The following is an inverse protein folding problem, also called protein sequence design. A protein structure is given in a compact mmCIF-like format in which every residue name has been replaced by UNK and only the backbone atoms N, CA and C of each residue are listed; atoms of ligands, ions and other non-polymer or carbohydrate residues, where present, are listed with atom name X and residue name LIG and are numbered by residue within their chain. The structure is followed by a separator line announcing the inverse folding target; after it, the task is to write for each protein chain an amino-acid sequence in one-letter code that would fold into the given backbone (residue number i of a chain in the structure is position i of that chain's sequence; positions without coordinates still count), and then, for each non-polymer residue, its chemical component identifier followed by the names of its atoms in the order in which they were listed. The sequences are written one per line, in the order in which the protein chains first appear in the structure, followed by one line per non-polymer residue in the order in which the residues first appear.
data_IF_870963047248
#
_entry.id   IF_870963047248
#
_cell.length_a   1.000
_cell.length_b   1.000
_cell.length_c   1.000
_cell.angle_alpha   90.00
_cell.angle_beta   90.00
_cell.angle_gamma   90.00
#
_symmetry.space_group_name_H-M   'P 1'
#
loop_
_entity.id
_entity.type
_entity.pdbx_description
1 polymer ?
#
# COMPACT_ATOMS: atom_id res chain seq x y z
N UNK A 1 -0.33 -10.29 -5.10
CA UNK A 1 0.34 -9.27 -4.77
C UNK A 1 0.39 -8.77 -3.29
N UNK A 2 0.99 -9.20 -2.32
CA UNK A 2 0.64 -8.03 -1.48
C UNK A 2 1.47 -6.55 -1.70
N UNK A 3 0.31 -5.60 -1.18
CA UNK A 3 1.00 -4.09 -1.59
C UNK A 3 1.45 -3.80 -0.62
N UNK A 4 2.90 -2.85 -0.90
CA UNK A 4 3.64 -2.84 -0.05
C UNK A 4 3.31 -2.01 1.49
N UNK A 5 2.03 -0.63 1.24
CA UNK A 5 1.58 -0.42 2.33
C UNK A 5 1.20 -1.68 3.53
N UNK A 6 0.56 -2.73 3.23
CA UNK A 6 -0.29 -3.74 3.34
C UNK A 6 1.01 -4.66 3.96
N UNK A 7 2.39 -4.59 3.16
CA UNK A 7 3.18 -5.63 3.81
C UNK A 7 4.16 -4.85 5.14
N UNK A 8 4.11 -3.85 4.97
CA UNK A 8 4.12 -2.66 6.23
C UNK A 8 3.21 -2.28 7.43
N UNK A 9 2.01 -3.22 6.63
CA UNK A 9 0.72 -3.06 8.03
C UNK A 9 0.39 -1.32 8.06
N UNK A 10 0.49 -0.77 6.68
CA UNK A 10 0.51 0.99 6.72
C UNK A 10 -1.05 0.94 5.81
N UNK A 11 -1.39 2.21 6.05
CA UNK A 11 -2.32 2.90 4.90
C UNK A 11 -1.12 3.40 3.95
N UNK A 12 -1.70 3.87 2.49
CA UNK A 12 -1.30 4.58 1.82
C UNK A 12 -0.86 6.07 2.23
N UNK A 13 -1.65 6.53 2.95
CA UNK A 13 -1.66 7.93 3.20
C UNK A 13 -0.25 8.18 4.62
N UNK A 14 0.28 7.02 4.68
CA UNK A 14 1.06 6.82 5.94
C UNK A 14 2.33 7.57 5.55
N UNK A 15 2.85 8.71 6.86
CA UNK A 15 4.07 9.41 6.38
C UNK A 15 5.09 8.50 6.43
N UNK A 16 6.73 9.15 5.87
CA UNK A 16 8.07 8.73 5.55
C UNK A 16 8.14 8.08 7.58
N UNK A 17 7.64 9.04 7.92
CA UNK A 17 8.33 8.53 9.44
C UNK A 17 7.76 7.08 10.00
N UNK A 18 6.32 6.87 9.58
CA UNK A 18 5.53 5.76 10.30
C UNK A 18 5.99 4.47 9.05
N UNK A 19 6.39 5.30 8.06
CA UNK A 19 7.25 3.69 7.03
C UNK A 19 8.82 3.49 7.64
N UNK A 20 9.48 4.34 8.37
CA UNK A 20 10.47 3.71 8.92
C UNK A 20 10.55 3.11 9.91
N UNK A 21 9.37 3.77 10.81
CA UNK A 21 8.57 3.15 12.03
C UNK A 21 8.16 1.37 12.01
N UNK A 22 7.22 1.28 11.05
CA UNK A 22 7.24 -0.41 10.82
C UNK A 22 8.36 -1.10 9.96
N UNK A 23 8.78 -0.64 9.47
CA UNK A 23 10.08 -1.21 8.70
C UNK A 23 10.87 -2.14 10.08
N UNK A 24 11.32 -1.25 10.92
CA UNK A 24 12.14 -1.19 11.87
C UNK A 24 11.35 -2.42 13.14
N UNK A 25 9.82 -2.32 13.06
CA UNK A 25 9.33 -3.05 13.96
C UNK A 25 9.05 -4.55 13.29
N UNK A 26 9.00 -4.92 11.55
CA UNK A 26 8.71 -5.79 11.41
C UNK A 26 9.92 -6.49 11.17
N UNK A 27 10.93 -5.94 10.70
CA UNK A 27 12.37 -6.33 10.28
C UNK A 27 12.85 -7.44 11.70
N UNK A 28 12.73 -6.41 12.71
CA UNK A 28 13.03 -6.73 14.04
C UNK A 28 11.56 -7.92 14.56
N UNK A 29 10.43 -8.36 13.91
CA UNK A 29 9.40 -9.29 14.14
C UNK A 29 9.68 -10.63 13.05
N UNK A 30 10.33 -10.45 12.31
CA UNK A 30 10.64 -11.44 10.99
C UNK A 30 12.08 -11.95 10.95
N UNK A 31 12.94 -11.05 11.95
CA UNK A 31 14.55 -11.61 11.75
C UNK A 31 14.64 -13.00 11.96
N UNK A 32 15.43 -13.63 11.47
CA UNK A 32 15.96 -15.12 11.05
C UNK A 32 16.43 -15.64 12.47
N UNK A 33 17.31 -14.69 13.43
CA UNK A 33 17.63 -14.86 14.55
C UNK A 33 16.85 -15.37 15.75
N UNK A 34 15.75 -14.78 15.23
CA UNK A 34 14.73 -14.44 16.63
C UNK A 34 13.37 -15.14 16.27
N UNK A 35 12.82 -15.81 14.93
CA UNK A 35 11.86 -16.64 14.34
C UNK A 35 11.86 -17.61 13.54
N UNK A 36 11.19 -18.33 13.74
CA UNK A 36 11.86 -19.55 13.71
C UNK A 36 10.20 -20.13 12.75
N UNK A 37 9.64 -19.08 12.42
CA UNK A 37 8.41 -19.69 11.48
C UNK A 37 8.88 -19.56 9.48
N UNK A 38 8.33 -20.57 9.10
CA UNK A 38 8.74 -20.71 7.88
C UNK A 38 8.30 -19.73 6.75
N UNK A 39 7.37 -18.96 7.25
CA UNK A 39 7.11 -18.01 6.48
C UNK A 39 7.43 -16.42 6.58
N UNK A 40 8.38 -16.58 8.13
CA UNK A 40 9.27 -15.12 8.21
C UNK A 40 10.31 -15.09 7.43
N UNK A 41 11.09 -15.43 6.39
CA UNK A 41 12.33 -14.95 5.47
C UNK A 41 11.59 -14.28 4.50
N UNK A 42 9.63 -14.94 3.91
CA UNK A 42 9.27 -14.13 3.01
C UNK A 42 8.80 -13.22 3.70
N UNK A 43 7.77 -13.15 4.75
CA UNK A 43 7.66 -11.81 5.20
C UNK A 43 9.33 -10.45 5.50
N UNK A 44 9.63 -11.15 5.81
CA UNK A 44 10.99 -10.24 6.14
C UNK A 44 11.06 -9.71 4.60
N UNK A 45 11.69 -10.43 3.71
CA UNK A 45 11.68 -9.86 2.44
C UNK A 45 10.25 -9.13 1.35
N UNK A 46 9.47 -9.20 1.35
CA UNK A 46 8.28 -8.29 1.07
C UNK A 46 8.23 -6.94 2.23
N UNK A 47 8.48 -6.70 3.62
CA UNK A 47 9.08 -5.75 4.26
C UNK A 47 10.11 -4.95 4.01
N UNK A 48 10.81 -5.80 3.71
CA UNK A 48 12.21 -5.21 2.70
C UNK A 48 12.17 -4.29 1.39
N UNK A 49 11.65 -5.18 0.75
CA UNK A 49 11.06 -4.16 -0.75
C UNK A 49 10.12 -2.96 -0.39
N UNK A 50 9.05 -3.39 0.23
CA UNK A 50 7.92 -2.20 0.49
C UNK A 50 8.77 -0.99 1.07
N UNK A 51 9.90 -1.31 2.07
CA UNK A 51 10.80 -0.12 3.04
C UNK A 51 11.71 -0.09 1.06
N UNK A 52 12.31 -0.54 0.73
CA UNK A 52 13.09 0.42 -0.16
C UNK A 52 12.29 0.92 -1.80
N UNK A 53 11.17 0.83 -1.86
CA UNK A 53 10.39 1.46 -2.40
C UNK A 53 9.36 2.41 -1.69
N UNK A 54 8.95 2.78 -0.62
CA UNK A 54 7.81 3.45 0.17
C UNK A 54 9.26 4.24 1.05
N UNK A 55 10.26 4.14 1.27
CA UNK A 55 11.15 5.15 1.69
C UNK A 55 11.87 6.11 0.97
N UNK A 56 12.47 5.86 -0.29
CA UNK A 56 12.52 6.87 -1.27
C UNK A 56 11.17 7.48 -1.83
N UNK A 57 11.53 9.03 -1.87
CA UNK A 57 10.47 9.63 -2.30
C UNK A 57 9.88 9.56 -3.95
N UNK A 58 10.76 9.64 -5.36
CA UNK A 58 10.67 9.13 -6.14
C UNK A 58 10.19 7.82 -6.88
N UNK A 59 10.46 6.75 -6.09
CA UNK A 59 10.19 5.17 -5.92
C UNK A 59 8.75 4.92 -5.48
N UNK A 60 8.68 5.76 -4.20
CA UNK A 60 7.13 6.12 -3.69
C UNK A 60 6.53 6.70 -4.85
N UNK A 61 6.44 7.59 -5.18
CA UNK A 61 5.50 8.63 -6.32
C UNK A 61 5.45 7.55 -7.47
N UNK A 62 6.50 7.24 -8.12
CA UNK A 62 6.32 5.83 -9.16
C UNK A 62 4.60 4.98 -8.73
N UNK A 63 5.56 4.43 -7.77
CA UNK A 63 4.35 3.23 -7.29
C UNK A 63 3.37 3.78 -6.73
N UNK A 64 2.94 5.04 -5.99
CA UNK A 64 1.79 5.38 -5.72
C UNK A 64 1.18 6.01 -7.09
N UNK A 65 1.51 6.25 -8.42
CA UNK A 65 0.79 6.26 -9.76
C UNK A 65 0.17 5.29 -10.51
N UNK A 66 0.89 4.28 -10.01
CA UNK A 66 0.62 3.01 -10.91
C UNK A 66 -0.64 2.24 -9.87
N UNK A 67 -0.09 2.06 -8.47
CA UNK A 67 -1.06 2.27 -8.01
C UNK A 67 -2.91 2.50 -7.98
N UNK A 68 -3.01 3.74 -8.47
CA UNK A 68 -3.49 4.86 -8.58
C UNK A 68 -4.22 4.31 -9.98
N UNK A 69 -3.81 3.77 -10.96
CA UNK A 69 -3.74 3.72 -11.84
C UNK A 69 -5.01 2.28 -12.25
N UNK A 70 -4.27 1.10 -10.97
CA UNK A 70 -4.57 0.14 -11.04
C UNK A 70 -5.82 -0.22 -9.74
N UNK A 71 -6.24 0.83 -9.50
CA UNK A 71 -7.43 0.28 -7.88
C UNK A 71 -6.85 -0.16 -6.96
N UNK A 72 -5.54 -0.31 -6.25
CA UNK A 72 -5.13 -1.24 -5.52
C UNK A 72 -5.20 -0.58 -4.20
N UNK A 73 -5.84 0.55 -3.98
CA UNK A 73 -5.75 1.43 -2.92
C UNK A 73 -7.28 1.22 -2.05
N UNK A 74 -8.03 1.84 -2.75
CA UNK A 74 -9.39 1.30 -2.35
C UNK A 74 -10.35 1.25 -3.36
N UNK A 75 -10.23 0.37 -3.95
CA UNK A 75 -11.19 -0.46 -5.28
C UNK A 75 -12.58 0.18 -4.90
N UNK A 76 -13.07 -0.12 -3.80
CA UNK A 76 -14.87 0.37 -4.05
C UNK A 76 -14.70 1.82 -3.48
N UNK A 77 -13.85 2.50 -2.69
CA UNK A 77 -13.88 4.07 -3.20
C UNK A 77 -13.93 4.45 -4.57
N UNK A 78 -13.48 4.12 -4.78
CA UNK A 78 -12.62 4.20 -6.42
C UNK A 78 -14.41 4.07 -7.57
N UNK A 79 -14.32 2.95 -6.87
CA UNK A 79 -15.70 2.45 -7.80
C UNK A 79 -16.77 3.14 -7.60
N UNK A 80 -16.84 3.15 -6.37
CA UNK A 80 -17.86 4.53 -5.94
C UNK A 80 -18.01 5.69 -6.75
N UNK A 81 -16.55 6.54 -6.52
CA UNK A 81 -16.00 7.92 -7.53
C UNK A 81 -16.61 7.89 -9.18
N UNK A 82 -16.06 6.32 -9.73
CA UNK A 82 -16.25 6.32 -10.86
C UNK A 82 -17.82 6.47 -11.22
N UNK A 83 -18.10 5.52 -10.22
CA UNK A 83 -19.94 5.61 -10.45
C UNK A 83 -20.37 6.75 -10.33
N UNK A 84 -20.39 7.60 -9.26
CA UNK A 84 -21.09 9.03 -9.12
C UNK A 84 -20.86 9.58 -10.40
N UNK A 85 -19.32 10.03 -10.84
CA UNK A 85 -18.96 10.38 -12.32
C UNK A 85 -19.41 10.18 -13.22
N UNK A 86 -20.02 8.70 -13.35
CA UNK A 86 -20.44 8.96 -14.51
C UNK A 86 -22.23 8.65 -14.73
N UNK A 87 -22.77 8.59 -12.98
CA UNK A 87 -24.03 8.42 -13.40
C UNK A 87 -24.92 9.66 -12.80
N UNK A 88 -24.53 10.41 -11.87
CA UNK A 88 -25.16 11.50 -11.38
C UNK A 88 -25.07 12.46 -12.48
N UNK A 89 -24.53 12.81 -13.29
CA UNK A 89 -24.91 14.09 -14.58
C UNK A 89 -25.87 13.86 -15.30
N UNK A 90 -25.78 12.01 -15.72
CA UNK A 90 -26.96 11.38 -16.45
C UNK A 90 -28.84 11.18 -15.28
N UNK A 91 -28.47 11.24 -14.05
CA UNK A 91 -29.52 11.24 -13.16
C UNK A 91 -30.23 13.11 -12.92
N UNK A 92 -29.21 13.49 -12.91
CA UNK A 92 -29.45 15.01 -13.03
C UNK A 92 -30.06 15.66 -14.52
N UNK A 93 -29.29 15.23 -15.29
CA UNK A 93 -30.41 15.80 -16.59
C UNK A 93 -31.64 15.11 -17.19
N UNK A 94 -32.01 14.19 -16.13
CA UNK A 94 -33.38 13.34 -16.19
C UNK A 94 -34.53 13.86 -15.44
N UNK A 95 -34.24 14.82 -14.58
CA UNK A 95 -35.08 15.63 -13.99
C UNK A 95 -35.69 17.04 -13.98
#
# INVERSE_FOLDING_TARGET
MTDHYTALGLRSDAALADVKKAFRQMAALYHPDRNSDPDAPARFRAVQEAYEVLADADRRAAYDANRKRNLLDNPLETAQSIWNAYFDPLVEAAR
#
